data_IF_117662246071
#
_entry.id   IF_117662246071
#
_cell.length_a   1.000
_cell.length_b   1.000
_cell.length_c   1.000
_cell.angle_alpha   90.00
_cell.angle_beta   90.00
_cell.angle_gamma   90.00
#
_symmetry.space_group_name_H-M   'P 1'
#
loop_
_entity.id
_entity.type
_entity.pdbx_description
1 polymer ?
#
# COMPACT_ATOMS: atom_id res chain seq x y z
N UNK A 1 9.42 -7.69 -0.75
CA UNK A 1 8.80 -7.21 -2.24
C UNK A 1 9.64 -8.07 -2.89
N UNK A 2 9.34 -8.50 -3.93
CA UNK A 2 9.67 -9.28 -5.16
C UNK A 2 10.11 -8.25 -6.72
N UNK A 3 11.38 -8.26 -7.09
CA UNK A 3 11.78 -7.32 -7.89
C UNK A 3 12.19 -7.88 -9.27
N UNK A 4 11.89 -7.76 -10.39
CA UNK A 4 12.84 -8.08 -11.85
C UNK A 4 13.76 -7.52 -11.85
N UNK A 5 14.90 -7.87 -11.87
CA UNK A 5 15.90 -6.84 -12.22
C UNK A 5 16.00 -6.92 -13.87
N UNK A 6 15.86 -5.15 -14.44
CA UNK A 6 16.02 -5.27 -15.58
C UNK A 6 17.49 -5.23 -16.41
N UNK A 7 18.65 -5.69 -15.71
CA UNK A 7 19.94 -6.27 -16.18
C UNK A 7 19.56 -7.43 -16.36
N UNK A 8 19.55 -8.63 -15.39
CA UNK A 8 19.55 -9.88 -15.42
C UNK A 8 18.85 -10.75 -15.37
N UNK A 9 17.73 -10.13 -16.00
CA UNK A 9 16.12 -10.52 -15.73
C UNK A 9 16.35 -11.99 -14.28
N UNK A 10 16.66 -11.72 -13.20
CA UNK A 10 16.39 -12.40 -12.31
C UNK A 10 14.84 -12.13 -11.25
N UNK A 11 13.99 -12.37 -10.86
CA UNK A 11 12.75 -12.15 -10.08
C UNK A 11 12.88 -12.48 -8.24
N UNK A 12 13.28 -11.78 -8.13
CA UNK A 12 13.66 -12.40 -6.04
C UNK A 12 13.82 -11.08 -5.42
N UNK A 13 14.47 -10.85 -4.73
CA UNK A 13 14.34 -9.78 -3.23
C UNK A 13 15.28 -9.11 -3.43
N UNK A 14 15.23 -7.87 -3.19
CA UNK A 14 16.02 -6.65 -3.54
C UNK A 14 17.25 -7.11 -2.41
N UNK A 15 18.31 -6.51 -2.52
CA UNK A 15 19.20 -7.23 -1.54
C UNK A 15 19.40 -6.11 -0.64
N UNK A 16 18.93 -4.53 -0.92
CA UNK A 16 18.85 -3.38 -0.37
C UNK A 16 18.03 -1.92 -1.26
N UNK A 17 17.67 -1.05 -0.71
CA UNK A 17 16.93 -0.20 -1.08
C UNK A 17 17.77 1.22 -0.98
N UNK A 18 18.21 1.80 -1.76
CA UNK A 18 18.65 2.98 -1.77
C UNK A 18 18.41 4.50 -2.17
N UNK A 19 18.03 5.13 -1.37
CA UNK A 19 17.78 6.79 -1.87
C UNK A 19 19.08 7.05 -3.04
N UNK A 20 18.05 7.71 -4.08
CA UNK A 20 18.83 8.12 -5.63
C UNK A 20 18.08 10.20 -5.55
N UNK A 21 18.84 10.53 -5.95
CA UNK A 21 18.58 12.02 -6.14
C UNK A 21 17.54 11.99 -6.82
N UNK A 22 16.82 10.78 -7.88
CA UNK A 22 15.56 10.70 -8.68
C UNK A 22 14.64 10.22 -7.90
N UNK A 23 14.63 9.71 -6.70
CA UNK A 23 13.57 8.71 -5.93
C UNK A 23 15.09 7.43 -5.34
N UNK A 24 13.66 6.23 -5.34
CA UNK A 24 14.26 5.03 -4.54
C UNK A 24 14.67 4.15 -5.56
N UNK A 25 15.80 3.49 -5.42
CA UNK A 25 16.56 2.27 -6.12
C UNK A 25 16.91 1.13 -5.23
N UNK A 26 16.20 -0.28 -5.87
CA UNK A 26 16.23 -1.15 -5.90
C UNK A 26 17.30 -2.20 -5.99
N UNK A 27 17.89 -2.77 -5.15
CA UNK A 27 19.62 -3.29 -5.65
C UNK A 27 19.71 -4.79 -6.04
N UNK A 28 19.54 -5.43 -7.13
CA UNK A 28 19.37 -6.52 -7.26
C UNK A 28 20.36 -7.73 -6.34
N UNK A 29 20.01 -8.42 -5.73
CA UNK A 29 20.33 -9.38 -4.77
C UNK A 29 21.37 -10.55 -5.64
N UNK A 30 21.04 -10.79 -7.06
CA UNK A 30 22.40 -11.37 -7.70
C UNK A 30 23.22 -10.80 -8.66
N UNK A 31 22.91 -9.50 -8.94
CA UNK A 31 24.29 -8.78 -9.76
C UNK A 31 24.47 -7.52 -9.30
N UNK A 32 23.87 -7.31 -8.01
CA UNK A 32 23.90 -5.63 -7.63
C UNK A 32 23.31 -4.70 -8.05
N UNK A 33 22.84 -4.67 -9.60
CA UNK A 33 22.18 -3.59 -10.45
C UNK A 33 21.32 -2.98 -9.87
N UNK A 34 21.41 -1.35 -9.76
CA UNK A 34 20.25 -0.75 -8.95
C UNK A 34 19.05 -0.50 -10.31
N UNK A 35 17.85 -0.98 -9.50
CA UNK A 35 16.69 -0.96 -10.83
C UNK A 35 15.97 0.31 -9.98
N UNK A 36 15.58 1.82 -10.70
CA UNK A 36 15.04 2.72 -10.03
C UNK A 36 13.44 2.51 -10.09
N UNK A 37 12.37 3.12 -8.71
CA UNK A 37 11.09 2.63 -8.99
C UNK A 37 11.09 3.87 -9.43
N UNK A 38 10.62 3.80 -10.26
CA UNK A 38 10.10 5.23 -11.38
C UNK A 38 8.50 5.33 -10.42
N UNK A 39 8.89 6.49 -9.63
CA UNK A 39 7.59 6.89 -8.81
C UNK A 39 7.02 8.06 -9.53
N UNK A 40 7.07 8.61 -11.04
CA UNK A 40 6.05 9.45 -11.91
C UNK A 40 7.67 10.93 -11.37
N UNK A 41 6.95 11.33 -12.51
CA UNK A 41 7.83 12.66 -12.69
C UNK A 41 8.04 13.62 -12.01
N UNK A 42 9.26 13.86 -11.09
CA UNK A 42 9.80 15.19 -11.00
C UNK A 42 10.39 15.40 -12.07
N UNK A 43 10.61 16.14 -13.16
CA UNK A 43 10.67 17.19 -14.31
C UNK A 43 11.85 17.99 -13.89
N UNK A 44 13.24 17.81 -14.09
CA UNK A 44 14.09 17.92 -15.11
C UNK A 44 16.00 17.31 -14.97
N UNK A 45 16.28 17.26 -16.40
CA UNK A 45 17.64 17.28 -17.00
C UNK A 45 18.36 16.54 -16.67
N UNK A 46 19.34 15.78 -17.93
CA UNK A 46 20.20 15.24 -18.03
C UNK A 46 21.46 15.89 -17.94
N UNK A 47 22.45 15.15 -18.60
CA UNK A 47 23.40 13.85 -17.95
C UNK A 47 24.97 14.92 -17.70
N UNK A 48 25.70 14.13 -16.78
CA UNK A 48 27.11 13.96 -16.38
C UNK A 48 28.45 12.68 -15.36
N UNK A 49 29.13 12.35 -16.39
CA UNK A 49 29.53 11.04 -16.32
C UNK A 49 30.84 11.89 -15.02
N UNK A 50 31.40 10.96 -14.01
CA UNK A 50 32.12 10.34 -13.53
C UNK A 50 31.91 9.10 -11.96
N UNK A 51 33.08 8.25 -12.48
CA UNK A 51 33.46 7.26 -11.92
C UNK A 51 35.06 7.84 -10.41
N UNK A 52 35.52 7.72 -9.86
CA UNK A 52 35.10 6.37 -8.96
C UNK A 52 35.33 6.66 -7.45
N UNK A 53 35.23 5.50 -6.49
CA UNK A 53 35.63 5.31 -5.10
C UNK A 53 34.90 5.75 -3.96
N UNK A 54 34.48 4.26 -3.15
CA UNK A 54 35.16 3.71 -1.78
C UNK A 54 34.30 4.76 -0.37
N UNK A 55 33.91 3.89 0.12
CA UNK A 55 33.66 3.50 1.57
C UNK A 55 33.18 4.62 2.03
N UNK A 56 32.03 4.24 3.06
CA UNK A 56 31.46 4.29 4.02
C UNK A 56 30.32 3.07 4.44
N UNK A 57 30.98 2.58 5.40
CA UNK A 57 30.22 1.37 6.25
C UNK A 57 29.24 2.87 7.46
N UNK A 58 28.21 2.50 6.75
CA UNK A 58 27.09 3.60 7.83
C UNK A 58 25.72 3.10 7.73
N UNK A 59 24.87 2.44 8.81
CA UNK A 59 23.87 1.92 9.24
C UNK A 59 22.64 3.19 9.08
N UNK A 60 22.00 3.12 7.99
CA UNK A 60 21.40 4.03 7.91
C UNK A 60 20.21 3.81 8.92
N UNK A 61 19.39 5.42 8.97
CA UNK A 61 18.28 4.95 10.30
C UNK A 61 16.71 5.00 9.59
N UNK A 62 15.58 4.24 9.95
CA UNK A 62 14.09 3.81 9.65
C UNK A 62 13.51 5.00 9.38
N UNK A 63 14.00 6.11 9.27
CA UNK A 63 13.33 7.30 8.82
C UNK A 63 12.46 7.66 7.91
N UNK A 64 13.05 6.90 6.77
CA UNK A 64 11.96 6.71 5.65
C UNK A 64 10.92 6.40 5.42
N UNK A 65 10.35 5.62 6.29
CA UNK A 65 9.27 5.38 6.64
C UNK A 65 7.97 6.31 7.56
N UNK A 66 8.56 6.81 8.27
CA UNK A 66 7.79 7.78 9.17
C UNK A 66 7.44 9.26 8.01
N UNK A 67 8.44 9.87 7.34
CA UNK A 67 8.55 10.83 6.84
C UNK A 67 7.40 10.40 4.88
N UNK A 68 7.40 9.50 4.72
CA UNK A 68 6.36 8.99 3.76
C UNK A 68 5.18 9.24 4.25
N UNK A 69 4.86 8.37 5.66
CA UNK A 69 3.55 8.54 6.04
C UNK A 69 3.02 10.08 6.40
N UNK A 70 4.20 11.01 6.67
CA UNK A 70 3.66 12.43 7.12
C UNK A 70 3.13 12.74 5.84
N UNK A 71 3.88 13.22 4.69
CA UNK A 71 3.60 13.22 3.30
C UNK A 71 2.23 13.21 2.89
N UNK A 72 2.20 11.79 2.87
CA UNK A 72 0.95 11.12 2.52
C UNK A 72 -0.15 11.75 3.86
N UNK A 73 -0.11 11.74 5.12
CA UNK A 73 -1.20 12.59 5.94
C UNK A 73 -1.37 14.05 5.01
N UNK A 74 -0.55 15.00 4.94
CA UNK A 74 -0.46 16.35 4.46
C UNK A 74 -1.26 16.37 3.32
N UNK A 75 -0.84 15.18 2.26
CA UNK A 75 -1.53 15.77 0.85
C UNK A 75 -2.74 14.33 0.86
N UNK A 76 -2.98 14.00 1.19
CA UNK A 76 -4.02 12.61 1.57
C UNK A 76 -5.48 13.35 0.56
N UNK A 77 -5.83 14.40 1.10
CA UNK A 77 -7.29 15.19 0.68
C UNK A 77 -6.69 15.47 -0.44
N UNK A 78 -5.77 16.26 -1.02
CA UNK A 78 -5.45 16.29 -2.40
C UNK A 78 -5.60 15.67 -3.17
N UNK A 79 -4.93 14.35 -2.90
CA UNK A 79 -4.73 13.15 -3.94
C UNK A 79 -6.15 12.77 -3.95
N UNK A 80 -7.32 12.81 -3.35
CA UNK A 80 -8.71 11.95 -3.76
C UNK A 80 -9.07 13.16 -4.36
N UNK A 81 -9.21 14.37 -4.30
CA UNK A 81 -9.93 14.70 -4.91
C UNK A 81 -9.95 15.38 -6.41
N UNK A 82 -10.73 14.92 -7.05
CA UNK A 82 -10.87 14.56 -8.72
C UNK A 82 -10.37 15.54 -9.91
N UNK A 83 -9.27 15.56 -10.80
CA UNK A 83 -8.76 16.68 -11.63
C UNK A 83 -10.17 17.44 -12.12
N UNK A 84 -10.44 18.69 -12.58
CA UNK A 84 -11.24 19.26 -13.01
C UNK A 84 -11.31 18.65 -14.34
N UNK A 85 -12.25 18.65 -15.11
CA UNK A 85 -12.24 18.78 -16.73
C UNK A 85 -13.19 17.75 -17.68
N UNK A 86 -13.53 17.54 -18.91
CA UNK A 86 -14.20 17.03 -19.64
C UNK A 86 -13.66 15.64 -20.03
N UNK A 87 -14.48 14.50 -20.22
CA UNK A 87 -13.82 13.43 -20.61
C UNK A 87 -14.34 12.33 -20.07
N UNK A 88 -14.11 11.26 -20.41
CA UNK A 88 -13.98 10.20 -19.92
C UNK A 88 -13.55 9.90 -18.30
N UNK A 89 -14.47 9.44 -17.49
CA UNK A 89 -13.64 9.11 -16.07
C UNK A 89 -13.52 7.52 -15.53
N UNK A 90 -12.28 7.68 -14.68
CA UNK A 90 -12.33 6.04 -14.11
C UNK A 90 -14.01 5.70 -13.28
N UNK A 91 -14.52 4.56 -13.61
CA UNK A 91 -15.94 4.11 -12.26
C UNK A 91 -15.14 3.59 -11.33
N UNK A 92 -14.36 3.79 -10.89
CA UNK A 92 -13.63 3.37 -9.27
C UNK A 92 -13.58 4.66 -8.46
N UNK A 93 -12.61 5.29 -9.30
CA UNK A 93 -11.90 6.74 -8.61
C UNK A 93 -12.22 7.86 -8.99
N UNK A 94 -13.28 8.05 -10.21
CA UNK A 94 -13.15 9.59 -10.89
C UNK A 94 -12.18 10.17 -11.70
N UNK A 95 -11.34 9.44 -11.69
CA UNK A 95 -9.75 9.80 -12.54
C UNK A 95 -10.20 10.02 -14.20
N UNK A 96 -9.78 11.32 -14.04
CA UNK A 96 -9.96 11.65 -16.07
C UNK A 96 -9.08 10.71 -16.56
N UNK A 97 -9.39 10.17 -17.81
CA UNK A 97 -8.65 9.12 -18.02
C UNK A 97 -8.30 9.84 -19.78
N UNK A 98 -6.81 9.50 -20.40
CA UNK A 98 -6.87 9.69 -21.83
C UNK A 98 -7.49 8.79 -22.34
N UNK A 99 -7.93 9.32 -23.70
CA UNK A 99 -8.37 8.99 -24.99
C UNK A 99 -8.35 6.81 -25.14
N UNK A 100 -6.74 7.00 -24.84
CA UNK A 100 -6.40 5.68 -25.46
C UNK A 100 -5.51 4.85 -24.04
N UNK A 101 -6.32 4.95 -22.78
CA UNK A 101 -5.91 4.22 -22.02
C UNK A 101 -6.04 3.26 -21.48
N UNK A 102 -5.18 2.33 -21.36
CA UNK A 102 -5.79 0.99 -21.56
C UNK A 102 -6.02 0.62 -19.63
N UNK A 103 -5.39 1.48 -18.92
CA UNK A 103 -5.48 1.74 -17.06
C UNK A 103 -5.94 2.67 -16.62
N UNK A 104 -6.21 2.51 -15.73
CA UNK A 104 -6.34 4.05 -15.01
C UNK A 104 -5.22 4.54 -14.44
N UNK A 105 -4.49 5.54 -14.61
CA UNK A 105 -3.33 5.99 -13.90
C UNK A 105 -2.96 6.14 -12.31
N UNK A 106 -4.88 6.83 -11.65
CA UNK A 106 -4.70 7.30 -10.41
C UNK A 106 -5.10 5.46 -9.43
N UNK A 107 -5.59 4.63 -10.11
CA UNK A 107 -5.76 3.20 -9.42
C UNK A 107 -5.38 1.67 -9.50
N UNK A 108 -4.42 2.12 -11.14
CA UNK A 108 -4.44 0.51 -11.58
C UNK A 108 -5.22 -0.18 -12.48
N UNK A 109 -6.71 0.68 -12.03
CA UNK A 109 -7.93 -0.41 -12.92
C UNK A 109 -7.70 -0.59 -14.20
N UNK A 110 -7.92 -1.79 -14.96
CA UNK A 110 -7.68 -2.12 -16.29
C UNK A 110 -9.30 -1.78 -17.00
N UNK A 111 -9.30 -1.06 -17.46
CA UNK A 111 -10.44 -0.48 -17.87
C UNK A 111 -11.21 -1.47 -18.83
N UNK A 112 -11.01 -2.07 -19.45
CA UNK A 112 -11.51 -3.09 -20.57
C UNK A 112 -11.96 -4.19 -19.56
N UNK A 113 -11.96 -4.23 -17.92
CA UNK A 113 -11.91 -5.16 -17.32
C UNK A 113 -13.51 -4.24 -16.64
N UNK A 114 -13.07 -3.14 -16.48
CA UNK A 114 -14.04 -2.32 -15.45
C UNK A 114 -15.67 -2.23 -16.16
N UNK A 115 -15.30 -2.09 -17.69
CA UNK A 115 -16.59 -2.40 -18.44
C UNK A 115 -17.55 -3.28 -18.55
N UNK A 116 -16.76 -4.39 -17.91
CA UNK A 116 -17.77 -5.57 -18.14
C UNK A 116 -18.51 -5.99 -16.90
N UNK A 117 -18.65 -4.75 -16.20
CA UNK A 117 -19.55 -5.17 -14.84
C UNK A 117 -20.60 -4.14 -14.80
N UNK A 118 -21.65 -4.53 -14.86
CA UNK A 118 -22.89 -3.12 -15.07
C UNK A 118 -22.89 -2.44 -13.22
N UNK A 119 -23.70 -1.74 -13.52
CA UNK A 119 -23.58 -0.39 -12.45
C UNK A 119 -24.16 -1.60 -10.90
N UNK A 120 -23.55 -1.10 -9.83
CA UNK A 120 -23.98 -1.94 -8.95
C UNK A 120 -23.02 -3.33 -8.55
N UNK A 121 -22.91 -3.70 -9.92
CA UNK A 121 -22.02 -5.22 -10.19
C UNK A 121 -20.44 -5.11 -9.83
N UNK A 122 -19.48 -4.03 -9.80
CA UNK A 122 -18.29 -3.89 -9.98
C UNK A 122 -17.88 -4.90 -8.38
N UNK A 123 -16.49 -5.28 -8.34
CA UNK A 123 -16.60 -6.02 -7.07
C UNK A 123 -15.69 -4.49 -6.00
N UNK A 124 -15.93 -3.24 -6.84
CA UNK A 124 -15.27 -2.52 -5.95
C UNK A 124 -16.81 -1.96 -5.04
N UNK A 125 -17.82 -2.36 -6.04
CA UNK A 125 -19.10 -1.42 -5.21
C UNK A 125 -20.07 -2.69 -4.35
N UNK A 126 -19.81 -3.91 -4.33
CA UNK A 126 -19.76 -5.12 -3.35
C UNK A 126 -19.84 -4.45 -2.13
N UNK A 127 -20.53 -4.84 -0.87
CA UNK A 127 -19.97 -4.71 0.46
C UNK A 127 -19.27 -5.69 0.70
N UNK A 128 -18.45 -5.48 1.95
CA UNK A 128 -17.55 -6.33 2.61
C UNK A 128 -18.43 -7.48 2.99
N UNK A 129 -18.32 -8.72 3.21
CA UNK A 129 -18.84 -10.04 3.93
C UNK A 129 -19.74 -9.40 5.33
N UNK A 130 -21.01 -9.64 5.18
CA UNK A 130 -21.48 -9.25 6.27
C UNK A 130 -22.06 -7.86 6.72
N UNK A 131 -21.71 -7.37 5.42
CA UNK A 131 -22.31 -6.05 5.51
C UNK A 131 -23.43 -5.38 4.48
N UNK A 132 -23.85 -6.42 3.72
CA UNK A 132 -25.00 -5.87 2.77
C UNK A 132 -25.79 -5.33 2.84
N UNK A 133 -26.47 -5.24 4.27
CA UNK A 133 -27.96 -4.43 4.76
C UNK A 133 -26.84 -2.90 5.25
N UNK A 134 -25.79 -2.44 5.98
CA UNK A 134 -25.34 -1.24 6.30
C UNK A 134 -24.89 -0.69 4.55
N UNK A 135 -24.34 -1.43 3.79
CA UNK A 135 -23.82 -0.64 2.32
C UNK A 135 -25.36 -0.38 1.81
N UNK A 136 -26.40 -1.22 1.92
CA UNK A 136 -27.93 -0.38 1.49
C UNK A 136 -28.31 0.31 2.00
N UNK A 137 -27.97 0.79 3.06
CA UNK A 137 -28.39 1.41 3.87
C UNK A 137 -27.29 3.17 3.77
N UNK A 138 -26.54 2.81 4.12
CA UNK A 138 -25.53 4.08 3.15
C UNK A 138 -26.04 4.72 1.96
N UNK A 139 -26.70 3.71 1.18
CA UNK A 139 -26.92 4.14 -0.23
C UNK A 139 -28.32 5.39 -0.08
N UNK A 140 -29.51 4.71 0.68
CA UNK A 140 -30.63 5.20 1.19
C UNK A 140 -30.11 6.65 1.71
N UNK A 141 -29.28 6.67 2.68
CA UNK A 141 -28.34 7.74 3.04
C UNK A 141 -28.38 8.38 2.44
N UNK A 142 -27.43 8.26 1.20
CA UNK A 142 -26.18 9.14 -0.17
C UNK A 142 -27.74 9.45 -0.66
N UNK A 143 -28.71 8.80 -1.55
CA UNK A 143 -30.24 9.55 -2.09
C UNK A 143 -31.02 10.50 -1.27
N UNK A 144 -31.66 10.34 0.18
CA UNK A 144 -31.76 11.50 0.83
C UNK A 144 -30.63 12.86 0.72
N UNK A 145 -29.22 12.26 0.93
CA UNK A 145 -28.27 12.91 0.78
C UNK A 145 -28.26 14.39 -0.88
N UNK A 146 -28.53 13.40 -1.75
CA UNK A 146 -29.00 14.03 -2.93
C UNK A 146 -29.93 14.85 -3.29
N UNK A 147 -30.93 14.52 -2.58
CA UNK A 147 -32.31 15.41 -2.74
C UNK A 147 -32.04 16.91 -1.77
N UNK A 148 -31.23 16.78 -0.87
CA UNK A 148 -31.12 18.29 -0.05
C UNK A 148 -29.22 18.38 0.67
N UNK A 149 -28.66 18.53 -0.34
CA UNK A 149 -27.37 19.28 0.15
C UNK A 149 -26.97 20.16 1.45
N UNK A 150 -27.64 19.44 2.26
CA UNK A 150 -27.55 19.86 3.82
C UNK A 150 -26.27 19.53 4.53
N UNK A 151 -25.74 20.61 5.41
CA UNK A 151 -24.58 20.01 6.61
C UNK A 151 -25.08 19.24 7.04
N UNK A 152 -26.27 19.16 7.69
CA UNK A 152 -26.65 17.77 8.97
C UNK A 152 -26.66 16.17 8.40
N UNK A 153 -26.79 16.65 7.07
CA UNK A 153 -27.23 15.24 6.54
C UNK A 153 -25.61 14.72 5.97
N UNK A 154 -25.03 15.43 5.57
CA UNK A 154 -23.19 15.20 4.64
C UNK A 154 -22.89 14.48 6.66
N UNK A 155 -22.91 15.56 7.56
CA UNK A 155 -22.42 15.04 8.58
C UNK A 155 -23.25 13.46 9.28
N UNK A 156 -24.23 13.23 9.12
CA UNK A 156 -24.86 11.63 9.25
C UNK A 156 -24.69 10.89 8.43
N UNK A 157 -24.37 10.83 6.87
CA UNK A 157 -23.87 9.92 6.20
C UNK A 157 -22.50 10.26 6.32
N UNK A 158 -21.91 10.68 6.64
CA UNK A 158 -20.14 10.57 6.98
C UNK A 158 -20.03 9.96 8.20
N UNK A 159 -20.59 10.14 9.06
CA UNK A 159 -20.49 9.19 10.60
C UNK A 159 -21.32 8.21 10.33
N UNK A 160 -22.10 7.38 9.72
CA UNK A 160 -22.68 6.59 9.69
C UNK A 160 -22.01 5.32 8.80
N UNK A 161 -21.40 6.45 7.46
CA UNK A 161 -19.88 5.66 6.66
C UNK A 161 -18.61 5.01 7.44
N UNK A 162 -18.25 6.04 8.58
CA UNK A 162 -17.27 5.65 9.61
C UNK A 162 -17.75 5.00 10.78
N UNK A 163 -18.84 4.94 10.92
CA UNK A 163 -19.08 3.81 12.12
C UNK A 163 -19.27 2.36 11.98
N UNK A 164 -20.11 2.22 10.38
CA UNK A 164 -19.91 1.39 9.08
C UNK A 164 -18.99 0.45 8.93
N UNK A 165 -17.74 0.94 8.82
CA UNK A 165 -16.38 0.80 7.90
C UNK A 165 -16.50 1.13 6.74
N UNK A 166 -17.68 1.70 5.92
CA UNK A 166 -17.69 1.80 4.84
C UNK A 166 -16.82 2.63 4.05
N UNK A 167 -15.78 3.45 4.88
CA UNK A 167 -14.70 4.81 4.05
C UNK A 167 -14.85 4.47 2.72
N UNK A 168 -14.11 3.26 1.74
CA UNK A 168 -14.04 3.41 0.33
C UNK A 168 -15.01 4.22 -0.66
N UNK A 169 -16.15 3.16 0.39
CA UNK A 169 -17.85 3.84 -0.52
C UNK A 169 -17.92 5.02 -0.26
N UNK A 170 -18.07 5.89 0.84
CA UNK A 170 -18.10 7.42 0.77
C UNK A 170 -17.27 7.75 0.21
N UNK A 171 -15.85 7.81 0.35
CA UNK A 171 -15.00 8.87 -0.51
C UNK A 171 -15.29 8.69 -1.81
N UNK A 172 -15.28 7.70 -2.39
CA UNK A 172 -16.13 7.42 -3.85
C UNK A 172 -16.96 8.09 -3.89
N UNK A 173 -18.08 8.24 -3.65
CA UNK A 173 -19.34 8.78 -3.35
C UNK A 173 -19.14 10.22 -3.40
N UNK A 174 -18.18 11.19 -2.90
CA UNK A 174 -18.12 12.42 -3.00
C UNK A 174 -17.01 12.63 -3.70
N UNK A 175 -15.88 12.04 -4.56
CA UNK A 175 -15.12 12.18 -5.39
C UNK A 175 -15.89 11.94 -6.74
N UNK A 176 -16.90 11.18 -6.90
CA UNK A 176 -17.68 11.17 -8.19
C UNK A 176 -18.55 12.63 -7.73
N UNK A 177 -19.30 13.05 -7.10
CA UNK A 177 -19.80 14.55 -6.64
C UNK A 177 -18.84 15.63 -7.44
N UNK A 178 -18.02 15.33 -6.54
CA UNK A 178 -16.57 16.33 -6.69
C UNK A 178 -16.15 16.69 -8.07
N UNK A 179 -16.39 15.96 -8.98
CA UNK A 179 -16.57 15.74 -10.82
C UNK A 179 -17.54 16.80 -11.20
N UNK A 180 -18.92 16.77 -10.73
CA UNK A 180 -19.83 17.96 -10.96
C UNK A 180 -20.00 19.18 -10.48
N UNK A 181 -19.35 19.02 -9.37
CA UNK A 181 -19.13 20.11 -8.40
C UNK A 181 -17.63 20.49 -7.43
N UNK A 182 -16.79 20.85 -8.62
CA UNK A 182 -15.53 20.72 -7.86
C UNK A 182 -14.73 21.63 -6.60
N UNK A 183 -15.69 22.66 -6.28
CA UNK A 183 -16.01 23.45 -5.54
C UNK A 183 -16.79 23.86 -4.60
N UNK A 184 -17.18 22.34 -4.17
CA UNK A 184 -18.06 22.16 -3.39
C UNK A 184 -17.23 21.91 -1.78
N UNK A 185 -17.76 23.28 -1.16
CA UNK A 185 -16.89 23.11 0.34
C UNK A 185 -17.01 21.92 0.89
N UNK A 186 -18.77 21.76 1.29
CA UNK A 186 -18.87 20.87 2.30
C UNK A 186 -18.42 19.73 1.75
N UNK A 187 -18.82 18.78 0.51
CA UNK A 187 -18.11 17.69 -0.50
C UNK A 187 -16.34 17.72 0.52
N UNK A 188 -15.85 18.58 -0.02
CA UNK A 188 -14.43 18.52 0.40
C UNK A 188 -13.97 18.02 1.46
N UNK A 189 -14.75 19.06 2.56
CA UNK A 189 -14.90 19.00 4.09
C UNK A 189 -14.95 17.18 4.82
N UNK A 190 -15.97 16.89 4.09
CA UNK A 190 -16.72 15.69 4.11
C UNK A 190 -15.27 14.42 3.34
N UNK A 191 -14.66 14.95 2.36
CA UNK A 191 -14.07 13.88 2.03
C UNK A 191 -12.68 13.95 2.76
N UNK A 192 -12.51 14.94 3.15
CA UNK A 192 -11.31 15.11 4.06
C UNK A 192 -11.50 14.91 5.82
N UNK A 193 -12.80 14.55 6.15
CA UNK A 193 -12.86 14.45 7.01
C UNK A 193 -13.15 12.21 7.29
N UNK A 194 -13.75 11.80 5.59
CA UNK A 194 -13.51 10.38 5.87
C UNK A 194 -12.12 9.78 5.26
N UNK A 195 -10.95 10.73 4.80
CA UNK A 195 -9.67 10.49 4.52
C UNK A 195 -8.72 10.26 5.81
N UNK A 196 -9.10 10.94 6.79
CA UNK A 196 -8.44 11.36 8.04
C UNK A 196 -9.05 9.79 8.84
N UNK A 197 -10.20 9.21 9.17
CA UNK A 197 -10.60 8.33 9.10
C UNK A 197 -9.93 6.60 9.02
N UNK A 198 -9.78 7.10 6.91
CA UNK A 198 -8.76 5.80 6.55
C UNK A 198 -6.85 5.83 7.09
N UNK A 199 -6.80 7.38 7.06
CA UNK A 199 -5.08 7.24 7.71
C UNK A 199 -5.28 6.94 9.43
N UNK A 200 -6.36 6.92 9.90
CA UNK A 200 -5.83 6.17 11.39
C UNK A 200 -6.02 4.86 11.52
N UNK A 201 -6.85 4.25 10.58
CA UNK A 201 -7.25 2.46 10.18
C UNK A 201 -5.67 2.13 9.92
N UNK A 202 -4.90 3.29 8.56
CA UNK A 202 -3.62 2.43 8.06
C UNK A 202 -2.58 2.46 9.66
N UNK A 203 -2.82 3.72 10.24
CA UNK A 203 -1.77 3.78 11.12
C UNK A 203 -2.10 2.38 12.50
N UNK A 204 -3.27 2.70 12.58
CA UNK A 204 -3.12 1.19 13.61
C UNK A 204 -2.66 0.15 12.88
N UNK A 205 -3.46 -0.51 11.45
CA UNK A 205 -3.22 -1.46 10.45
C UNK A 205 -1.77 -1.94 10.89
N UNK A 206 -0.77 -0.77 10.85
CA UNK A 206 0.74 -0.71 10.32
C UNK A 206 1.29 -0.90 11.57
N UNK A 207 1.19 -0.53 12.58
CA UNK A 207 1.32 -0.56 13.99
C UNK A 207 0.88 -1.93 14.40
N UNK A 208 -0.01 -2.63 14.22
CA UNK A 208 -0.50 -4.17 14.10
C UNK A 208 0.54 -5.32 13.68
N UNK A 209 0.69 -4.69 12.48
CA UNK A 209 1.62 -5.52 11.32
C UNK A 209 3.38 -5.10 11.97
N UNK A 210 3.48 -4.14 12.52
CA UNK A 210 4.83 -4.13 13.07
C UNK A 210 5.07 -5.11 14.46
N UNK A 211 3.98 -5.14 15.45
CA UNK A 211 4.40 -5.65 16.55
C UNK A 211 3.81 -7.40 16.45
N UNK A 212 3.43 -7.85 15.62
CA UNK A 212 3.27 -9.04 14.54
C UNK A 212 4.62 -9.43 13.86
N UNK A 213 5.63 -8.36 13.28
CA UNK A 213 6.79 -9.26 13.06
C UNK A 213 7.71 -9.36 13.95
N UNK A 214 7.27 -8.39 14.93
CA UNK A 214 8.42 -8.40 16.48
C UNK A 214 8.21 -9.91 16.93
N UNK A 215 7.51 -9.88 16.91
CA UNK A 215 6.75 -11.52 18.10
C UNK A 215 7.51 -12.49 16.71
N UNK A 216 6.80 -12.59 15.81
CA UNK A 216 7.16 -13.45 15.04
C UNK A 216 8.69 -13.86 14.68
N UNK A 217 9.73 -12.92 14.67
CA UNK A 217 10.93 -12.50 14.41
C UNK A 217 11.45 -13.22 16.06
N UNK A 218 11.05 -13.00 17.09
CA UNK A 218 11.05 -13.55 18.74
C UNK A 218 11.00 -14.98 18.64
N UNK A 219 9.90 -15.07 17.84
CA UNK A 219 9.71 -17.05 17.68
C UNK A 219 10.46 -17.46 16.86
N UNK A 220 10.75 -16.79 15.79
CA UNK A 220 11.72 -17.74 14.55
C UNK A 220 13.38 -17.48 15.40
N UNK A 221 13.96 -16.70 15.84
CA UNK A 221 15.04 -17.06 16.54
C UNK A 221 14.87 -18.43 17.91
N UNK A 222 14.09 -18.52 18.96
CA UNK A 222 13.49 -19.13 19.87
C UNK A 222 13.46 -20.76 19.11
N UNK A 223 12.79 -20.83 18.12
CA UNK A 223 12.91 -21.79 16.70
C UNK A 223 13.66 -22.37 16.39
N UNK A 224 14.96 -21.31 15.97
CA UNK A 224 16.29 -21.70 15.45
C UNK A 224 17.23 -22.43 16.65
N UNK A 225 17.13 -21.34 17.74
CA UNK A 225 17.67 -21.69 19.09
C UNK A 225 17.56 -23.14 19.50
N UNK A 226 16.11 -23.85 19.11
CA UNK A 226 15.77 -24.75 20.19
C UNK A 226 16.27 -25.77 19.08
N UNK A 227 16.18 -25.44 17.45
CA UNK A 227 16.78 -26.43 16.35
C UNK A 227 18.19 -26.86 16.27
N UNK A 228 18.98 -25.70 17.04
CA UNK A 228 20.65 -25.90 17.21
C UNK A 228 20.74 -26.22 18.08
N UNK A 229 20.19 -26.73 19.07
CA UNK A 229 20.44 -27.05 20.64
C UNK A 229 19.90 -29.04 20.22
N UNK A 230 19.08 -29.00 19.84
CA UNK A 230 18.77 -30.67 19.62
C UNK A 230 19.49 -30.94 18.08
N UNK A 231 19.98 -30.13 17.23
CA UNK A 231 21.17 -30.92 16.51
C UNK A 231 22.29 -30.94 17.28
N UNK A 232 23.06 -30.18 18.61
CA UNK A 232 24.08 -30.61 18.98
C UNK A 232 23.93 -31.65 19.65
N UNK A 233 22.75 -31.76 20.43
CA UNK A 233 22.64 -32.94 21.21
C UNK A 233 22.52 -34.48 20.45
N UNK A 234 21.66 -34.52 19.41
CA UNK A 234 22.08 -35.46 18.42
C UNK A 234 23.22 -35.89 17.67
N UNK A 235 24.18 -35.25 17.35
CA UNK A 235 25.70 -35.12 17.33
C UNK A 235 26.33 -35.46 17.94
N UNK A 236 26.23 -35.01 19.13
CA UNK A 236 26.90 -35.28 20.36
C UNK A 236 26.50 -36.84 20.86
N UNK A 237 25.45 -37.12 20.68
CA UNK A 237 25.18 -38.54 20.77
C UNK A 237 25.64 -39.09 19.87
N UNK A 238 25.81 -39.35 19.09
CA UNK A 238 26.77 -39.59 17.77
C UNK A 238 27.67 -40.19 18.07
N UNK A 239 28.19 -39.25 18.32
CA UNK A 239 30.01 -38.86 18.04
C UNK A 239 30.18 -39.63 19.79
N UNK A 240 29.30 -39.50 20.65
CA UNK A 240 30.10 -40.67 21.63
C UNK A 240 29.12 -42.03 22.37
N UNK A 241 28.68 -42.21 20.73
CA UNK A 241 28.32 -43.46 20.43
C UNK A 241 29.91 -44.25 19.52
N UNK A 242 30.27 -43.27 18.73
CA UNK A 242 31.34 -43.64 17.71
C UNK A 242 32.67 -43.97 18.20
N UNK A 243 32.52 -42.67 19.72
CA UNK A 243 33.76 -43.10 20.55
C UNK A 243 34.13 -44.60 21.45
N UNK A 244 32.82 -44.39 21.92
CA UNK A 244 32.49 -46.14 22.74
C UNK A 244 32.71 -46.92 21.34
N UNK A 245 32.40 -46.88 20.79
CA UNK A 245 32.70 -48.32 19.65
C UNK A 245 34.21 -48.32 19.33
N UNK A 246 34.72 -47.18 19.17
CA UNK A 246 36.31 -47.57 18.94
C UNK A 246 36.69 -48.03 20.16
N UNK A 247 36.57 -47.53 21.43
CA UNK A 247 37.37 -48.26 22.78
C UNK A 247 37.21 -49.56 22.81
N UNK A 248 36.07 -49.81 22.38
CA UNK A 248 36.11 -51.82 22.72
C UNK A 248 37.04 -52.18 21.23
N UNK A 249 37.34 -51.77 20.21
CA UNK A 249 37.62 -52.45 19.73
C UNK A 249 39.41 -52.26 19.61
N UNK A 250 39.81 -51.42 20.34
CA UNK A 250 40.72 -51.07 20.84
C UNK A 250 41.42 -52.01 21.92
#
# INVERSE_FOLDING_TARGET
MEIRCSSCQHVGPAAEVRALASGAGLVCAKCGQVNMLDLGPSTTGAPRRASPQSTTTTSAPATGGQEMVRWVREHAVERLVPVAGEGARCRKCAALLADDAVHCIKCGLRLARAQRYAPGKAPWELAPTGQEADLAKSHELWDLLEASWEPAQIAAFVDFVKARDLLNHGIRKFQFRLVDHPGDALALGALASLAEGLQKRMVVATSQAEASAQSDAAEVFRLRKKLLVVSFAFWGSILLLFSALLWSNC
#
